data_IF_024776632802
#
_entry.id   IF_024776632802
#
_cell.length_a   1.000
_cell.length_b   1.000
_cell.length_c   1.000
_cell.angle_alpha   90.00
_cell.angle_beta   90.00
_cell.angle_gamma   90.00
#
_symmetry.space_group_name_H-M   'P 1'
#
loop_
_entity.id
_entity.type
_entity.pdbx_description
1 polymer ?
#
# COMPACT_ATOMS: atom_id res chain seq x y z
N UNK A 1 2.95 10.18 18.19
CA UNK A 1 3.58 9.71 17.40
C UNK A 1 3.72 10.59 15.62
N UNK A 2 4.85 10.66 15.06
CA UNK A 2 5.28 11.14 13.58
C UNK A 2 4.17 10.33 12.56
N UNK A 3 3.55 11.18 11.95
CA UNK A 3 2.79 11.09 10.96
C UNK A 3 3.63 10.03 10.06
N UNK A 4 3.09 8.79 9.62
CA UNK A 4 3.28 7.67 8.65
C UNK A 4 3.76 8.24 6.88
N UNK A 5 2.78 9.72 6.59
CA UNK A 5 3.21 9.59 5.54
C UNK A 5 4.54 10.79 5.33
N UNK A 6 5.01 11.33 6.68
CA UNK A 6 6.47 11.52 6.62
C UNK A 6 7.26 11.15 6.46
N UNK A 7 6.94 9.39 7.23
CA UNK A 7 8.46 8.46 6.94
C UNK A 7 8.19 8.03 5.45
N UNK A 8 7.44 7.26 4.73
CA UNK A 8 7.02 7.39 3.85
C UNK A 8 7.62 8.01 2.61
N UNK A 9 7.38 9.69 2.38
CA UNK A 9 8.49 10.68 1.69
C UNK A 9 10.11 10.32 2.08
N UNK A 10 10.11 10.69 3.08
CA UNK A 10 11.67 10.46 3.75
C UNK A 10 12.47 9.43 3.21
N UNK A 11 11.49 8.30 3.08
CA UNK A 11 12.26 6.75 2.50
C UNK A 11 12.24 6.73 1.17
N UNK A 12 11.51 7.33 0.39
CA UNK A 12 11.57 7.88 -0.85
C UNK A 12 12.25 8.65 -1.43
N UNK A 13 12.98 9.90 -0.58
CA UNK A 13 13.84 11.00 -0.85
C UNK A 13 14.61 10.19 -0.42
N UNK A 14 15.32 9.63 0.37
CA UNK A 14 16.44 8.98 1.05
C UNK A 14 16.76 8.06 -0.52
N UNK A 15 15.92 7.42 -1.01
CA UNK A 15 16.26 5.82 -1.76
C UNK A 15 16.81 6.36 -2.78
N UNK A 16 16.98 7.59 -3.28
CA UNK A 16 17.12 8.54 -4.72
C UNK A 16 18.97 8.28 -4.49
N UNK A 17 19.58 9.25 -3.40
CA UNK A 17 21.05 8.96 -3.11
C UNK A 17 21.77 7.57 -2.82
N UNK A 18 20.54 7.10 -1.97
CA UNK A 18 20.78 5.76 -1.63
C UNK A 18 21.40 4.81 -3.35
N UNK A 19 20.46 4.82 -4.13
CA UNK A 19 20.69 4.10 -5.76
C UNK A 19 21.29 4.98 -6.44
N UNK A 20 21.83 6.10 -6.29
CA UNK A 20 22.72 6.51 -7.11
C UNK A 20 24.18 6.43 -6.28
N UNK A 21 24.45 5.91 -5.32
CA UNK A 21 25.79 5.41 -4.56
C UNK A 21 25.56 3.90 -4.44
N UNK A 22 25.16 3.30 -4.94
CA UNK A 22 25.21 2.24 -4.76
C UNK A 22 25.94 1.74 -6.89
N UNK A 23 26.67 0.74 -6.30
CA UNK A 23 27.14 -0.72 -8.04
C UNK A 23 25.62 -0.80 -8.37
N UNK A 24 25.78 -0.65 -9.67
CA UNK A 24 24.67 -0.92 -10.26
C UNK A 24 23.94 -2.55 -10.32
N UNK A 25 25.01 -3.53 -9.77
CA UNK A 25 24.70 -4.86 -9.15
C UNK A 25 23.90 -4.73 -8.09
N UNK A 26 24.12 -4.07 -7.19
CA UNK A 26 23.77 -4.06 -5.73
C UNK A 26 22.42 -2.70 -5.90
N UNK A 27 22.13 -2.42 -6.88
CA UNK A 27 20.85 -1.78 -7.02
C UNK A 27 20.05 -3.12 -7.62
N UNK A 28 20.38 -3.26 -8.74
CA UNK A 28 19.67 -4.98 -9.21
C UNK A 28 19.34 -5.69 -8.12
N UNK A 29 20.26 -6.52 -7.40
CA UNK A 29 19.57 -7.37 -6.32
C UNK A 29 18.82 -6.72 -5.17
N UNK A 30 19.18 -5.30 -4.99
CA UNK A 30 18.22 -4.41 -3.93
C UNK A 30 16.78 -4.24 -4.88
N UNK A 31 16.34 -4.39 -5.75
CA UNK A 31 14.88 -4.50 -6.53
C UNK A 31 14.47 -5.79 -6.81
N UNK A 32 15.29 -7.05 -7.14
CA UNK A 32 15.13 -8.30 -7.15
C UNK A 32 14.57 -8.97 -5.90
N UNK A 33 15.20 -8.61 -4.96
CA UNK A 33 14.66 -9.16 -3.77
C UNK A 33 13.83 -9.14 -3.38
N UNK A 34 13.34 -7.37 -3.22
CA UNK A 34 11.74 -7.33 -2.78
C UNK A 34 10.24 -7.16 -3.90
N UNK A 35 10.79 -7.77 -5.07
CA UNK A 35 9.98 -7.94 -6.14
C UNK A 35 8.84 -8.00 -6.23
N UNK A 36 7.50 -7.97 -6.13
CA UNK A 36 6.61 -8.92 -6.17
C UNK A 36 6.07 -9.51 -7.54
N UNK A 37 7.08 -10.38 -8.00
CA UNK A 37 7.10 -11.02 -8.56
C UNK A 37 6.48 -12.33 -8.87
N UNK A 38 6.02 -13.23 -9.48
CA UNK A 38 5.50 -14.55 -9.45
C UNK A 38 6.19 -15.56 -7.97
N UNK A 39 7.55 -15.45 -8.70
CA UNK A 39 8.45 -16.61 -7.82
C UNK A 39 8.65 -16.05 -6.17
N UNK A 40 8.68 -14.67 -5.96
CA UNK A 40 9.00 -13.73 -5.11
C UNK A 40 7.55 -14.02 -4.13
N UNK A 41 6.13 -14.39 -5.24
CA UNK A 41 4.71 -14.63 -4.15
C UNK A 41 4.59 -15.70 -3.60
N UNK A 42 5.64 -16.48 -4.17
CA UNK A 42 5.51 -17.79 -4.03
C UNK A 42 5.21 -18.07 -2.58
N UNK A 43 4.48 -19.15 -1.92
CA UNK A 43 4.35 -19.55 -0.42
C UNK A 43 5.57 -20.03 -0.09
N UNK A 44 6.07 -19.97 1.21
CA UNK A 44 7.19 -20.18 1.89
C UNK A 44 7.45 -21.77 1.87
N UNK A 45 8.71 -22.26 1.59
CA UNK A 45 10.12 -21.94 1.82
C UNK A 45 10.22 -21.25 0.53
N UNK A 46 9.95 -21.31 -0.59
CA UNK A 46 10.48 -20.96 -1.72
C UNK A 46 10.37 -19.60 -2.29
N UNK A 47 9.37 -18.43 -1.65
CA UNK A 47 9.40 -17.72 -1.77
C UNK A 47 8.80 -16.74 -0.38
N UNK A 48 8.69 -15.51 -0.14
CA UNK A 48 8.72 -14.42 0.80
C UNK A 48 7.91 -13.38 0.74
N UNK A 49 6.45 -13.94 0.06
CA UNK A 49 5.49 -12.76 -0.15
C UNK A 49 5.01 -11.64 0.60
N UNK A 50 4.99 -11.56 1.95
CA UNK A 50 5.09 -10.57 2.80
C UNK A 50 5.83 -9.34 3.31
N UNK A 51 7.18 -10.21 2.62
CA UNK A 51 8.39 -9.56 2.84
C UNK A 51 8.63 -8.44 1.41
N UNK A 52 8.26 -9.39 0.44
CA UNK A 52 8.09 -8.61 -0.95
C UNK A 52 6.92 -7.63 -1.09
N UNK A 53 5.72 -7.63 -0.68
CA UNK A 53 4.93 -6.90 -0.58
C UNK A 53 5.14 -5.83 0.10
N UNK A 54 5.44 -5.75 1.17
CA UNK A 54 5.79 -5.04 2.18
C UNK A 54 7.09 -3.70 1.79
N UNK A 55 7.84 -4.62 1.23
CA UNK A 55 9.25 -3.86 0.97
C UNK A 55 9.25 -3.13 -0.64
N UNK A 56 8.74 -3.74 -1.37
CA UNK A 56 8.46 -3.22 -2.87
C UNK A 56 7.86 -2.04 -2.74
N UNK A 57 6.98 -1.33 -1.80
CA UNK A 57 6.52 -0.13 -2.05
C UNK A 57 7.29 1.24 -2.26
N UNK A 58 8.55 0.55 -1.26
CA UNK A 58 9.39 1.65 -1.08
C UNK A 58 11.13 1.50 -2.15
N UNK A 59 10.78 0.59 -2.66
CA UNK A 59 11.98 0.78 -3.99
C UNK A 59 11.39 0.92 -5.20
N UNK A 60 11.98 2.25 -5.87
CA UNK A 60 11.15 2.82 -6.91
C UNK A 60 12.59 1.78 -8.35
N UNK A 61 11.79 1.42 -9.37
CA UNK A 61 12.28 0.91 -10.12
C UNK A 61 13.20 2.07 -11.08
N UNK A 62 12.01 3.32 -11.83
CA UNK A 62 12.55 4.21 -12.40
C UNK A 62 12.10 5.38 -12.28
N UNK A 63 12.41 6.73 -12.88
CA UNK A 63 12.50 8.08 -12.14
C UNK A 63 12.35 8.32 -10.60
N UNK A 64 13.54 7.86 -9.94
CA UNK A 64 13.32 7.64 -8.55
C UNK A 64 13.37 9.30 -7.65
N UNK A 65 13.28 10.42 -8.98
CA UNK A 65 13.54 11.65 -8.28
C UNK A 65 12.17 12.18 -7.88
N UNK A 66 11.21 11.83 -8.75
CA UNK A 66 9.35 11.64 -8.73
C UNK A 66 8.75 11.68 -7.38
N UNK A 67 9.18 10.67 -7.43
CA UNK A 67 8.36 10.10 -6.56
C UNK A 67 7.95 10.59 -5.07
N UNK A 68 8.96 10.98 -4.28
CA UNK A 68 9.23 11.95 -3.07
C UNK A 68 7.78 12.55 -3.39
N UNK A 69 7.62 14.01 -4.58
CA UNK A 69 6.46 14.93 -4.49
C UNK A 69 5.43 14.50 -4.60
N UNK A 70 5.37 13.30 -5.57
CA UNK A 70 4.01 12.63 -5.40
C UNK A 70 3.27 11.42 -4.18
N UNK A 71 4.27 11.30 -3.52
CA UNK A 71 4.15 10.91 -2.32
C UNK A 71 3.02 11.79 -1.15
N UNK A 72 3.41 13.07 -1.53
CA UNK A 72 3.00 14.27 -0.74
C UNK A 72 1.35 14.08 -0.48
N UNK A 73 0.92 13.26 -1.36
CA UNK A 73 -0.52 12.98 -1.59
C UNK A 73 -0.69 12.13 -0.59
N UNK A 74 -0.15 11.26 0.14
CA UNK A 74 -0.29 10.54 1.22
C UNK A 74 -0.61 11.32 2.29
N UNK A 75 -0.14 12.70 2.66
CA UNK A 75 -0.57 13.35 3.55
C UNK A 75 -2.49 13.89 3.65
N UNK A 76 -3.00 14.03 2.61
CA UNK A 76 -4.28 13.91 2.35
C UNK A 76 -5.26 13.13 2.99
N UNK A 77 -4.27 11.72 2.43
CA UNK A 77 -5.10 10.36 2.85
C UNK A 77 -5.33 10.28 4.14
N UNK A 78 -3.94 10.58 4.96
CA UNK A 78 -4.13 10.60 6.56
C UNK A 78 -4.96 11.52 7.13
N UNK A 79 -5.13 13.10 6.59
CA UNK A 79 -5.80 13.71 7.17
C UNK A 79 -7.59 13.79 7.26
N UNK A 80 -7.14 12.77 5.81
CA UNK A 80 -9.11 11.89 5.84
C UNK A 80 -9.07 11.06 6.64
N UNK A 81 -8.55 10.01 6.69
CA UNK A 81 -8.90 8.79 7.42
C UNK A 81 -7.92 8.98 9.09
N UNK A 82 -6.85 9.22 9.23
CA UNK A 82 -6.63 9.02 9.81
C UNK A 82 -4.96 8.05 9.94
N UNK A 83 -4.08 8.33 10.65
CA UNK A 83 -3.11 7.36 9.78
C UNK A 83 -3.10 5.97 10.13
N UNK A 84 -3.65 5.02 11.03
CA UNK A 84 -4.19 3.82 11.12
C UNK A 84 -4.92 3.72 9.83
N UNK A 85 -5.78 4.37 9.83
CA UNK A 85 -6.56 3.67 8.51
C UNK A 85 -6.13 3.92 7.22
N UNK A 86 -5.10 5.13 6.97
CA UNK A 86 -4.65 5.29 5.22
C UNK A 86 -3.83 4.16 5.51
N UNK A 87 -2.91 4.30 6.57
CA UNK A 87 -2.08 2.71 5.88
C UNK A 87 -2.72 1.36 5.93
N UNK A 88 -3.45 1.08 6.38
CA UNK A 88 -4.20 0.08 6.10
C UNK A 88 -5.06 -0.09 5.06
N UNK A 89 -5.98 1.07 4.61
CA UNK A 89 -6.71 1.07 3.15
C UNK A 89 -5.35 1.52 1.86
N UNK A 90 -4.30 1.87 2.20
CA UNK A 90 -3.06 2.29 1.01
C UNK A 90 -2.27 0.72 0.75
N UNK A 91 -2.49 0.47 2.22
CA UNK A 91 -1.88 -1.14 1.93
C UNK A 91 -2.61 -2.13 1.37
N UNK A 92 -3.80 -2.30 1.71
CA UNK A 92 -5.06 -3.32 0.99
C UNK A 92 -5.31 -2.61 -0.51
N UNK A 93 -4.66 -1.54 -0.77
CA UNK A 93 -5.27 -1.38 -2.45
C UNK A 93 -3.94 -1.47 -3.45
N UNK A 94 -2.80 -1.43 -2.87
CA UNK A 94 -1.42 -1.90 -2.94
C UNK A 94 -1.32 -3.60 -2.92
N UNK A 95 -1.90 -3.88 -1.97
CA UNK A 95 -1.80 -5.53 -2.61
C UNK A 95 -2.64 -6.34 -3.28
N UNK A 96 -4.03 -5.76 -3.01
CA UNK A 96 -4.95 -6.37 -4.11
C UNK A 96 -4.65 -5.53 -5.72
N UNK A 97 -4.20 -4.70 -6.13
CA UNK A 97 -3.84 -4.26 -7.25
C UNK A 97 -2.74 -5.36 -7.84
N UNK A 98 -1.51 -5.64 -6.82
CA UNK A 98 -0.62 -6.18 -7.20
C UNK A 98 -1.13 -7.80 -7.68
N UNK A 99 -1.83 -8.52 -6.18
CA UNK A 99 -2.46 -9.51 -6.69
C UNK A 99 -3.37 -9.69 -8.00
N UNK A 100 -3.41 -9.19 -8.32
CA UNK A 100 -4.85 -9.45 -9.36
C UNK A 100 -3.59 -9.16 -10.79
N UNK A 101 -2.94 -7.79 -10.76
CA UNK A 101 -1.61 -8.44 -11.80
C UNK A 101 -0.82 -9.11 -11.92
N UNK A 102 -0.21 -9.31 -11.19
CA UNK A 102 0.01 -11.07 -11.01
C UNK A 102 -0.30 -12.47 -11.39
N UNK A 103 -1.64 -12.47 -10.57
CA UNK A 103 -2.87 -13.25 -11.27
C UNK A 103 -3.02 -13.70 -12.93
N UNK A 104 -3.08 -12.00 -13.63
CA UNK A 104 -3.55 -11.85 -14.83
C UNK A 104 -1.67 -12.65 -15.26
N UNK A 105 -0.67 -12.19 -14.82
CA UNK A 105 0.67 -12.68 -15.76
C UNK A 105 0.51 -14.57 -15.16
N UNK A 106 -0.10 -15.26 -14.27
CA UNK A 106 0.35 -16.29 -14.19
C UNK A 106 -0.53 -16.93 -15.10
N UNK A 107 -2.08 -16.21 -15.42
CA UNK A 107 -3.04 -16.64 -16.18
C UNK A 107 -2.55 -16.79 -17.25
N UNK A 108 -1.97 -15.89 -18.22
CA UNK A 108 -1.75 -15.48 -19.20
C UNK A 108 -0.63 -16.37 -19.81
N UNK A 109 0.78 -16.29 -18.62
CA UNK A 109 1.71 -17.61 -19.12
C UNK A 109 1.22 -19.14 -18.95
N UNK A 110 0.04 -19.43 -18.43
CA UNK A 110 -0.77 -20.80 -18.22
C UNK A 110 -1.31 -20.94 -19.78
N UNK A 111 -2.30 -19.93 -20.57
CA UNK A 111 -2.42 -19.72 -21.50
C UNK A 111 -1.93 -19.70 -22.98
N UNK A 112 -0.18 -19.90 -22.51
CA UNK A 112 0.19 -19.29 -23.78
C UNK A 112 0.52 -18.48 -24.56
N UNK A 113 -0.27 -17.32 -23.69
CA UNK A 113 -0.19 -15.74 -24.33
C UNK A 113 1.16 -14.81 -23.83
N UNK A 114 1.55 -15.31 -22.47
CA UNK A 114 2.68 -14.48 -22.02
C UNK A 114 4.46 -15.96 -22.37
N UNK A 115 5.68 -15.74 -22.51
CA UNK A 115 6.79 -16.01 -22.32
C UNK A 115 6.76 -16.86 -20.60
N UNK A 116 7.33 -17.94 -19.78
CA UNK A 116 7.36 -18.12 -18.64
C UNK A 116 8.32 -16.62 -18.22
N UNK A 117 9.17 -16.58 -19.02
CA UNK A 117 10.15 -15.57 -17.84
C UNK A 117 9.72 -14.10 -17.69
N UNK A 118 8.45 -14.11 -18.11
CA UNK A 118 7.65 -12.84 -17.58
C UNK A 118 7.15 -12.89 -16.28
N UNK A 119 7.13 -14.14 -15.50
CA UNK A 119 7.79 -14.66 -14.54
C UNK A 119 8.02 -13.79 -13.31
N UNK A 120 9.19 -13.46 -13.97
CA UNK A 120 10.67 -13.17 -13.39
C UNK A 120 10.83 -11.25 -13.23
N UNK A 121 9.50 -10.94 -14.08
CA UNK A 121 9.91 -9.56 -14.15
C UNK A 121 9.90 -8.76 -13.04
N UNK A 122 10.69 -7.31 -13.13
CA UNK A 122 11.08 -6.95 -11.60
C UNK A 122 9.53 -5.99 -11.61
N UNK A 123 8.91 -6.69 -10.52
CA UNK A 123 7.71 -5.41 -9.98
C UNK A 123 7.90 -4.81 -8.51
N UNK A 124 8.50 -3.72 -8.84
CA UNK A 124 8.88 -2.78 -7.27
C UNK A 124 8.49 -1.74 -7.57
N UNK A 125 7.99 -0.53 -7.04
CA UNK A 125 7.54 0.59 -6.89
C UNK A 125 6.90 1.00 -6.25
N UNK A 126 7.00 2.61 -5.89
CA UNK A 126 5.68 3.30 -4.97
C UNK A 126 4.27 3.42 -5.93
N UNK A 127 4.31 3.24 -6.73
CA UNK A 127 3.60 3.84 -7.98
C UNK A 127 2.07 3.12 -7.52
N UNK A 128 1.73 2.36 -7.47
CA UNK A 128 -0.15 1.95 -6.74
C UNK A 128 -0.20 2.70 -5.92
N UNK A 129 1.08 2.84 -4.44
CA UNK A 129 0.12 3.36 -3.22
C UNK A 129 0.00 5.08 -3.56
N UNK A 130 1.33 5.69 -4.61
CA UNK A 130 0.66 6.48 -4.56
C UNK A 130 0.15 7.51 -5.62
N UNK A 131 -0.23 6.35 -6.57
CA UNK A 131 -1.78 6.70 -7.72
C UNK A 131 -3.09 6.30 -6.51
N UNK A 132 -3.27 5.52 -5.64
CA UNK A 132 -4.36 5.58 -4.78
C UNK A 132 -4.49 6.40 -4.39
N UNK A 133 -3.48 7.21 -3.27
CA UNK A 133 -3.21 8.24 -2.77
C UNK A 133 -3.78 9.49 -3.37
N UNK A 134 -3.25 9.68 -4.84
CA UNK A 134 -3.94 10.90 -5.57
C UNK A 134 -4.94 11.08 -5.67
N UNK A 135 -5.49 9.62 -5.83
CA UNK A 135 -7.09 9.65 -6.15
C UNK A 135 -7.90 10.09 -5.05
N UNK A 136 -7.25 9.65 -3.74
CA UNK A 136 -8.09 10.21 -2.72
C UNK A 136 -7.78 11.73 -2.95
N UNK A 137 -6.64 12.21 -3.00
CA UNK A 137 -6.45 13.33 -2.54
C UNK A 137 -7.25 14.37 -3.61
N UNK A 138 -7.13 13.86 -4.52
CA UNK A 138 -8.28 14.44 -5.70
C UNK A 138 -9.79 14.20 -5.19
N UNK A 139 -10.21 13.58 -4.84
CA UNK A 139 -11.48 13.55 -4.30
C UNK A 139 -11.48 14.02 -2.80
N UNK A 140 -11.11 13.99 -2.34
CA UNK A 140 -11.15 14.65 -0.38
C UNK A 140 -10.38 15.52 -0.02
N UNK A 141 -9.31 16.07 -1.05
CA UNK A 141 -8.41 17.02 -0.02
C UNK A 141 -8.87 18.57 -0.05
N UNK A 142 -8.60 19.52 1.32
CA UNK A 142 -9.09 20.65 1.00
C UNK A 142 -7.93 20.99 1.35
N UNK A 143 -7.48 22.73 0.77
CA UNK A 143 -8.97 23.08 0.43
C UNK A 143 -9.24 23.30 -1.16
N UNK A 144 -9.65 23.34 -2.24
CA UNK A 144 -10.42 23.28 -3.88
C UNK A 144 -8.70 23.04 -4.72
N UNK A 145 -8.06 24.46 -4.15
CA UNK A 145 -6.35 24.22 -4.83
C UNK A 145 -5.86 23.43 -4.73
N UNK A 146 -5.65 22.80 -4.05
CA UNK A 146 -4.88 21.17 -3.50
C UNK A 146 -5.56 19.94 -4.21
N UNK A 147 -6.68 19.81 -4.68
CA UNK A 147 -7.52 19.26 -5.59
C UNK A 147 -7.21 19.19 -7.21
N UNK A 148 -6.59 20.74 -7.42
CA UNK A 148 -6.57 21.02 -8.83
C UNK A 148 -5.20 20.23 -8.95
N UNK A 149 -4.06 20.93 -7.98
CA UNK A 149 -2.92 20.37 -8.03
C UNK A 149 -2.15 18.89 -8.29
N UNK A 150 -2.98 18.29 -7.52
CA UNK A 150 -2.78 16.32 -7.37
C UNK A 150 -3.59 16.31 -8.80
N UNK A 151 -4.44 17.05 -9.12
CA UNK A 151 -5.53 16.30 -10.90
C UNK A 151 -4.14 16.64 -11.61
N UNK A 152 -3.52 17.75 -11.95
CA UNK A 152 -2.21 18.25 -12.84
C UNK A 152 -1.14 16.80 -12.65
N UNK A 153 -0.87 16.89 -11.21
CA UNK A 153 0.27 15.74 -11.07
C UNK A 153 0.18 14.43 -12.08
N UNK A 154 -1.38 14.23 -11.86
CA UNK A 154 -1.70 13.06 -12.16
C UNK A 154 -1.81 12.85 -13.84
N UNK A 155 -2.38 14.04 -14.52
CA UNK A 155 -2.63 14.35 -15.43
C UNK A 155 -1.44 14.36 -16.71
N UNK A 156 -0.34 15.09 -15.96
CA UNK A 156 1.57 14.84 -16.29
C UNK A 156 1.69 13.44 -16.35
N UNK A 157 1.46 12.53 -15.01
CA UNK A 157 1.93 11.42 -14.59
C UNK A 157 1.35 10.48 -15.82
N UNK A 158 -0.14 10.68 -16.22
CA UNK A 158 -0.55 9.64 -16.86
C UNK A 158 0.15 9.30 -18.00
N UNK A 159 0.55 9.79 -19.24
CA UNK A 159 0.92 8.82 -20.23
C UNK A 159 1.65 7.62 -19.62
N UNK A 160 2.91 8.11 -19.04
CA UNK A 160 3.75 7.32 -18.48
C UNK A 160 3.17 6.28 -17.75
N UNK A 161 2.03 6.30 -16.46
CA UNK A 161 1.07 5.23 -15.85
C UNK A 161 0.21 4.46 -16.77
N UNK A 162 -0.15 4.86 -17.81
CA UNK A 162 -0.77 4.33 -18.79
C UNK A 162 -0.41 3.60 -19.98
N UNK A 163 1.20 3.74 -20.31
CA UNK A 163 1.98 4.07 -21.63
C UNK A 163 1.62 2.13 -21.65
N UNK A 164 1.24 1.46 -22.68
CA UNK A 164 1.04 -0.19 -23.04
C UNK A 164 0.16 -0.41 -22.41
N UNK A 165 -1.29 0.14 -21.95
CA UNK A 165 -2.34 -0.60 -21.63
C UNK A 165 -3.59 -1.05 -23.02
N UNK A 166 -2.68 -0.41 -24.08
CA UNK A 166 -3.89 -0.84 -25.51
C UNK A 166 -2.92 -2.47 -25.82
N UNK A 167 -1.51 -2.06 -25.47
CA UNK A 167 -0.88 -3.52 -25.63
C UNK A 167 -0.56 -4.94 -24.33
N UNK A 168 -2.11 -4.53 -23.46
CA UNK A 168 -2.22 -5.05 -22.70
C UNK A 168 -1.09 -5.42 -21.42
N UNK A 169 -0.63 -4.62 -21.23
CA UNK A 169 1.08 -4.39 -20.14
C UNK A 169 0.53 -4.17 -18.75
N UNK A 170 1.07 -4.98 -17.88
CA UNK A 170 -0.08 -5.61 -16.69
C UNK A 170 0.57 -4.41 -15.81
N UNK A 171 1.88 -3.77 -16.19
CA UNK A 171 1.65 -2.37 -14.63
C UNK A 171 0.94 -2.08 -15.00
N UNK A 172 0.12 -1.14 -16.32
CA UNK A 172 -0.88 -0.12 -16.66
C UNK A 172 -2.24 -0.53 -16.23
N UNK A 173 -2.32 -1.73 -15.83
CA UNK A 173 -3.38 -2.37 -15.61
C UNK A 173 -3.73 -2.55 -13.80
N UNK A 174 -2.30 -2.09 -13.46
CA UNK A 174 -2.16 -2.03 -11.97
C UNK A 174 -2.61 -0.57 -11.74
N UNK A 175 -2.31 0.06 -12.34
CA UNK A 175 -2.01 1.70 -12.09
C UNK A 175 -3.79 1.68 -11.97
N UNK A 176 -4.23 1.61 -13.01
CA UNK A 176 -6.34 1.40 -13.21
C UNK A 176 -6.82 1.44 -12.20
N UNK A 177 -5.92 -0.57 -11.87
CA UNK A 177 -6.79 -0.78 -10.26
C UNK A 177 -6.34 -0.05 -9.38
N UNK A 178 -5.43 -0.03 -8.71
CA UNK A 178 -5.30 1.37 -8.00
C UNK A 178 -5.71 2.71 -7.68
N UNK A 179 -5.92 3.35 -9.20
CA UNK A 179 -6.93 4.67 -9.10
C UNK A 179 -7.84 4.47 -8.57
N UNK A 180 -8.97 3.11 -9.31
CA UNK A 180 -10.04 2.84 -8.78
C UNK A 180 -10.40 2.33 -7.10
N UNK A 181 -9.17 1.69 -6.77
CA UNK A 181 -9.03 1.35 -5.46
C UNK A 181 -9.10 2.72 -4.68
N UNK A 182 -8.54 3.93 -4.63
CA UNK A 182 -8.30 5.35 -4.41
C UNK A 182 -9.65 5.77 -4.58
N UNK A 183 -10.33 5.54 -5.32
CA UNK A 183 -11.91 6.22 -5.83
C UNK A 183 -12.47 5.89 -4.70
N UNK A 184 -13.02 4.28 -5.00
CA UNK A 184 -13.56 3.63 -3.76
C UNK A 184 -13.41 4.17 -2.77
N UNK A 185 -11.89 3.99 -1.79
CA UNK A 185 -11.89 4.65 -0.98
C UNK A 185 -12.28 6.39 -0.31
N UNK A 186 -12.31 6.91 -1.75
CA UNK A 186 -12.81 8.34 -1.43
C UNK A 186 -14.27 8.86 -1.50
N UNK A 187 -14.47 7.48 -1.86
CA UNK A 187 -16.32 7.26 -2.04
C UNK A 187 -16.64 6.49 -0.86
N UNK A 188 -16.33 5.67 -0.13
CA UNK A 188 -16.71 5.11 1.14
C UNK A 188 -16.60 6.33 2.41
N UNK A 189 -15.64 6.82 2.21
CA UNK A 189 -15.50 8.03 3.27
C UNK A 189 -16.48 8.74 3.15
N UNK A 190 -16.96 9.04 2.04
CA UNK A 190 -17.66 10.18 1.56
C UNK A 190 -19.36 9.68 2.19
N UNK A 191 -19.43 8.53 1.69
CA UNK A 191 -20.88 7.66 2.41
C UNK A 191 -20.72 7.75 3.56
N UNK A 192 -20.02 7.63 4.06
CA UNK A 192 -19.86 7.63 6.13
C UNK A 192 -19.61 5.95 6.31
N UNK A 193 -19.20 5.35 5.07
CA UNK A 193 -19.31 3.78 5.40
C UNK A 193 -18.35 3.83 6.34
N UNK A 194 -18.26 2.97 7.56
CA UNK A 194 -17.33 2.34 8.95
C UNK A 194 -16.23 1.33 7.90
N UNK A 195 -14.82 1.56 8.23
CA UNK A 195 -13.94 0.76 7.30
C UNK A 195 -14.16 -0.85 8.02
N UNK A 196 -14.02 -1.62 7.65
CA UNK A 196 -15.04 -2.79 7.56
C UNK A 196 -14.15 -3.42 8.79
N UNK A 197 -15.64 -3.91 9.10
CA UNK A 197 -15.46 -3.55 11.17
C UNK A 197 -14.34 -4.51 11.75
N UNK A 198 -13.73 -3.54 12.53
CA UNK A 198 -13.42 -4.56 14.17
C UNK A 198 -13.94 -5.10 14.35
N UNK A 199 -13.58 -6.59 14.66
CA UNK A 199 -14.58 -7.13 15.16
C UNK A 199 -14.24 -6.96 16.76
N UNK A 200 -16.07 -6.33 17.34
CA UNK A 200 -16.07 -5.91 18.71
C UNK A 200 -15.01 -7.14 19.39
N UNK A 201 -14.42 -6.34 20.16
CA UNK A 201 -13.60 -6.99 21.33
C UNK A 201 -14.34 -7.56 22.10
N UNK A 202 -14.39 -9.23 22.86
CA UNK A 202 -15.42 -9.74 23.16
C UNK A 202 -15.38 -9.18 24.40
N UNK A 203 -16.64 -8.77 25.03
CA UNK A 203 -17.13 -8.16 26.36
C UNK A 203 -16.08 -9.37 27.42
N UNK A 204 -15.13 -8.82 28.10
CA UNK A 204 -14.34 -8.61 29.58
C UNK A 204 -15.45 -9.11 30.14
N UNK A 205 -15.20 -11.04 30.48
CA UNK A 205 -15.86 -11.30 31.66
C UNK A 205 -15.69 -10.49 32.70
N UNK A 206 -16.82 -10.32 33.43
CA UNK A 206 -16.87 -9.57 35.08
C UNK A 206 -15.51 -10.56 35.82
N UNK A 207 -14.76 -10.60 36.36
CA UNK A 207 -13.73 -11.45 37.25
C UNK A 207 -14.24 -11.80 38.27
N UNK A 208 -14.40 -12.91 38.82
CA UNK A 208 -14.80 -13.11 39.84
C UNK A 208 -15.04 -11.73 41.06
N UNK A 209 -16.06 -11.83 41.97
CA UNK A 209 -15.93 -10.82 42.44
C UNK A 209 -15.34 -11.08 43.68
N UNK A 210 -15.16 -10.35 45.07
CA UNK A 210 -14.10 -10.67 46.17
C UNK A 210 -15.27 -11.34 47.06
N UNK A 211 -14.55 -12.46 47.32
CA UNK A 211 -15.03 -13.36 48.64
C UNK A 211 -15.36 -12.24 49.84
N UNK A 212 -16.36 -12.62 50.11
CA UNK A 212 -16.78 -11.71 51.78
C UNK A 212 -15.91 -12.29 52.50
N UNK A 213 -15.19 -11.62 53.47
CA UNK A 213 -14.28 -11.66 54.84
C UNK A 213 -15.16 -12.17 55.64
N UNK A 214 -15.33 -13.58 56.19
CA UNK A 214 -15.82 -14.20 57.33
C UNK A 214 -15.56 -13.36 58.61
N UNK A 215 -16.55 -13.25 58.98
CA UNK A 215 -16.42 -12.31 60.58
C UNK A 215 -16.08 -13.49 61.71
N UNK A 216 -15.01 -12.62 62.59
CA UNK A 216 -14.29 -13.88 63.91
C UNK A 216 -15.84 -13.85 64.78
N UNK A 217 -15.79 -14.80 65.22
CA UNK A 217 -16.77 -15.57 66.61
C UNK A 217 -16.31 -14.34 67.90
N UNK A 218 -17.09 -13.70 67.85
CA UNK A 218 -16.53 -13.36 69.63
C UNK A 218 -16.85 -14.49 70.98
N UNK A 219 -16.09 -14.53 71.29
CA UNK A 219 -16.40 -15.57 72.62
C UNK A 219 -16.90 -14.64 73.62
N UNK A 220 -17.70 -15.51 74.52
CA UNK A 220 -18.63 -15.11 74.80
C UNK A 220 -17.89 -15.01 76.79
N UNK A 221 -18.70 -14.22 77.50
CA UNK A 221 -18.65 -14.21 78.85
C UNK A 221 -20.13 -15.15 79.71
#
# INVERSE_FOLDING_TARGET
>A
MRNPAFWYVAVLAAMWPALRLLPPERVLALREWPSTNLDNLRPRPSGHPVESLAVSAFVPQNTVWVWPAFALSVFAVVSVLGARCAVAALALARVTATGLTEALVWWRIEHGSLPAAEAHVLDTGPSYVVVAALAVAIGRARPVWSRAAWLVMLAVAAPDLLSGLGDGEVSAVGHVLAFTAGLAIAGAHRLGLPPVARRPAAPRRPGPGPVPASRPCADGE
#
